data_IF_120329113994
#
_entry.id   IF_120329113994
#
_cell.length_a   1.000
_cell.length_b   1.000
_cell.length_c   1.000
_cell.angle_alpha   90.00
_cell.angle_beta   90.00
_cell.angle_gamma   90.00
#
_symmetry.space_group_name_H-M   'P 1'
#
loop_
_entity.id
_entity.type
_entity.pdbx_description
1 polymer ?
#
# COMPACT_ATOMS: atom_id res chain seq x y z
N UNK A 1 -10.52 -1.54 32.07
CA UNK A 1 -9.36 -1.09 31.83
C UNK A 1 -8.92 -2.10 31.05
N UNK A 2 -8.77 -1.22 29.31
CA UNK A 2 -8.84 -1.88 28.15
C UNK A 2 -7.41 -1.46 27.85
N UNK A 3 -6.26 -2.49 27.53
CA UNK A 3 -4.81 -2.58 27.37
C UNK A 3 -5.18 -2.52 26.27
N UNK A 4 -4.37 -1.04 25.33
CA UNK A 4 -4.16 -1.79 23.66
C UNK A 4 -3.45 -2.41 23.13
N UNK A 5 -4.43 -3.44 22.18
CA UNK A 5 -3.97 -4.58 21.37
C UNK A 5 -2.52 -4.44 20.25
N UNK A 6 -2.08 -2.56 20.43
CA UNK A 6 -1.64 -2.15 18.59
C UNK A 6 0.14 -1.52 19.23
N UNK A 7 0.55 -1.72 20.32
CA UNK A 7 1.67 -1.42 20.95
C UNK A 7 2.80 -2.79 21.23
N UNK A 8 2.56 -3.90 21.31
CA UNK A 8 3.76 -4.91 21.48
C UNK A 8 3.50 -5.92 20.77
N UNK A 9 4.31 -5.71 18.96
CA UNK A 9 4.91 -6.72 18.51
C UNK A 9 6.05 -5.92 17.26
N UNK A 10 6.63 -5.24 17.76
CA UNK A 10 8.48 -5.69 16.94
C UNK A 10 8.97 -6.67 16.81
N UNK A 11 9.15 -6.69 15.69
CA UNK A 11 9.18 -8.08 14.69
C UNK A 11 8.08 -9.18 14.57
N UNK A 12 7.54 -9.26 13.22
CA UNK A 12 6.62 -9.87 12.51
C UNK A 12 6.42 -11.63 12.90
N UNK A 13 5.27 -11.71 13.94
CA UNK A 13 5.51 -13.11 14.40
C UNK A 13 4.78 -14.20 12.97
N UNK A 14 4.56 -13.56 11.64
CA UNK A 14 4.58 -14.13 10.21
C UNK A 14 5.34 -15.28 10.22
N UNK A 15 7.11 -14.93 9.91
CA UNK A 15 8.12 -15.46 9.73
C UNK A 15 8.36 -16.98 10.48
N UNK A 16 7.42 -16.74 11.40
CA UNK A 16 7.77 -18.15 12.49
C UNK A 16 6.90 -19.37 11.90
N UNK A 17 7.67 -20.28 10.97
CA UNK A 17 7.43 -21.85 11.08
C UNK A 17 7.63 -22.24 12.37
N UNK A 18 6.88 -23.04 13.12
CA UNK A 18 7.63 -23.42 14.64
C UNK A 18 8.88 -23.70 13.84
N UNK A 19 9.89 -23.60 15.14
CA UNK A 19 11.38 -23.96 14.91
C UNK A 19 12.06 -23.59 13.62
N UNK A 20 12.97 -22.18 14.01
CA UNK A 20 13.84 -21.45 13.22
C UNK A 20 13.86 -21.27 11.92
N UNK A 21 13.13 -21.54 10.98
CA UNK A 21 13.56 -21.19 9.50
C UNK A 21 14.13 -20.08 9.07
N UNK A 22 15.40 -19.74 8.40
CA UNK A 22 16.15 -18.71 7.70
C UNK A 22 15.15 -18.23 6.87
N UNK A 23 14.32 -19.12 6.35
CA UNK A 23 13.75 -19.16 4.62
C UNK A 23 12.02 -18.64 5.19
N UNK A 24 11.73 -17.75 4.08
CA UNK A 24 10.21 -17.46 4.42
C UNK A 24 9.28 -18.04 3.82
N UNK A 25 7.98 -18.70 4.11
CA UNK A 25 7.33 -19.86 3.46
C UNK A 25 6.28 -19.41 2.58
N UNK A 26 6.51 -17.88 1.72
CA UNK A 26 6.31 -17.03 0.94
C UNK A 26 7.09 -17.12 -0.44
N UNK A 27 8.17 -18.15 -0.61
CA UNK A 27 8.80 -18.02 -1.62
C UNK A 27 8.28 -18.41 -3.18
N UNK A 28 7.02 -19.18 -2.69
CA UNK A 28 6.43 -19.69 -3.98
C UNK A 28 5.45 -18.60 -4.60
N UNK A 29 4.97 -17.56 -3.92
CA UNK A 29 4.25 -16.39 -4.13
C UNK A 29 5.20 -15.31 -4.81
N UNK A 30 6.49 -15.37 -4.55
CA UNK A 30 7.46 -14.40 -4.52
C UNK A 30 7.89 -15.29 -6.65
N UNK A 31 8.23 -16.58 -6.47
CA UNK A 31 8.71 -17.48 -7.27
C UNK A 31 7.23 -16.99 -8.92
N UNK A 32 5.84 -17.22 -8.38
CA UNK A 32 4.68 -16.73 -8.79
C UNK A 32 4.80 -14.87 -9.98
N UNK A 33 4.95 -14.49 -8.96
CA UNK A 33 5.23 -12.90 -9.45
C UNK A 33 6.53 -13.06 -11.05
N UNK A 34 7.62 -13.18 -10.25
CA UNK A 34 9.17 -13.36 -10.92
C UNK A 34 8.46 -14.11 -12.75
N UNK A 35 7.78 -15.33 -11.97
CA UNK A 35 7.77 -15.97 -13.92
C UNK A 35 6.66 -15.27 -14.62
N UNK A 36 5.43 -14.79 -14.09
CA UNK A 36 4.83 -13.82 -14.35
C UNK A 36 5.34 -12.83 -15.43
N UNK A 37 6.28 -12.17 -14.72
CA UNK A 37 7.18 -11.19 -15.12
C UNK A 37 7.85 -11.00 -15.97
N UNK A 38 8.64 -12.84 -16.36
CA UNK A 38 9.21 -13.16 -17.23
C UNK A 38 8.81 -13.82 -18.69
N UNK A 39 7.14 -13.89 -18.31
CA UNK A 39 6.08 -14.17 -19.44
C UNK A 39 6.33 -13.04 -20.18
N UNK A 40 5.58 -12.14 -19.59
CA UNK A 40 5.98 -10.72 -20.21
C UNK A 40 6.56 -9.95 -20.47
N UNK A 41 8.10 -10.12 -20.22
CA UNK A 41 8.80 -9.53 -20.38
C UNK A 41 10.27 -10.18 -21.52
N UNK A 42 10.46 -11.24 -20.94
CA UNK A 42 11.17 -12.25 -22.25
C UNK A 42 10.63 -13.38 -23.42
N UNK A 43 9.32 -12.97 -22.90
CA UNK A 43 7.88 -14.03 -24.00
C UNK A 43 7.10 -13.10 -24.53
N UNK A 44 7.19 -11.84 -24.42
CA UNK A 44 5.75 -10.82 -24.87
C UNK A 44 4.51 -11.08 -24.49
N UNK A 45 4.20 -12.27 -23.57
CA UNK A 45 2.88 -13.19 -23.34
C UNK A 45 2.31 -11.26 -22.70
N UNK A 46 0.95 -11.50 -23.18
CA UNK A 46 -0.36 -10.46 -22.88
C UNK A 46 -0.86 -10.91 -21.63
N UNK A 47 0.19 -10.64 -20.53
CA UNK A 47 -0.22 -11.45 -18.83
C UNK A 47 0.04 -10.07 -17.78
N UNK A 48 -0.89 -10.10 -17.37
CA UNK A 48 -0.77 -9.29 -15.90
C UNK A 48 0.73 -9.33 -14.94
N UNK A 49 1.38 -8.78 -15.02
CA UNK A 49 3.11 -9.20 -14.10
C UNK A 49 2.72 -8.13 -13.18
N UNK A 50 2.61 -6.74 -13.42
CA UNK A 50 2.44 -5.61 -12.06
C UNK A 50 1.14 -5.86 -11.60
N UNK A 51 1.31 -5.58 -10.31
CA UNK A 51 0.19 -5.24 -9.69
C UNK A 51 -0.20 -3.71 -9.77
N UNK A 52 -1.38 -3.05 -9.53
CA UNK A 52 -1.64 -1.75 -9.78
C UNK A 52 -0.65 -0.58 -9.11
N UNK A 53 -0.30 -0.24 -9.96
CA UNK A 53 1.07 1.00 -9.93
C UNK A 53 0.00 2.55 -9.59
N UNK A 54 0.60 3.38 -8.86
CA UNK A 54 0.03 4.48 -8.80
C UNK A 54 0.45 5.88 -10.26
N UNK A 55 -0.72 5.98 -10.50
CA UNK A 55 -0.28 6.78 -11.98
C UNK A 55 -0.56 8.45 -11.77
N UNK A 56 -1.36 8.73 -10.81
CA UNK A 56 -1.69 10.23 -10.24
C UNK A 56 -2.32 10.00 -9.25
N UNK A 57 -2.19 11.51 -8.17
CA UNK A 57 -2.53 11.53 -7.10
C UNK A 57 -2.88 13.11 -7.18
N UNK A 58 -4.38 13.54 -6.50
CA UNK A 58 -5.08 14.71 -7.12
C UNK A 58 -5.92 15.04 -5.41
N UNK A 59 -5.46 16.18 -5.23
CA UNK A 59 -5.80 16.83 -3.85
C UNK A 59 -6.06 18.10 -4.41
N UNK A 60 -7.12 19.04 -3.38
CA UNK A 60 -6.99 20.17 -3.65
C UNK A 60 -7.09 20.65 -1.74
N UNK A 61 -6.35 21.81 -1.96
CA UNK A 61 -6.07 22.23 -0.59
C UNK A 61 -7.14 22.79 0.62
N UNK A 62 -7.36 22.42 1.32
CA UNK A 62 -8.85 22.15 2.23
C UNK A 62 -9.65 21.13 1.96
N UNK A 63 -9.40 20.47 1.04
CA UNK A 63 -10.32 19.42 0.78
C UNK A 63 -9.96 18.34 1.96
N UNK A 64 -11.07 17.41 2.43
CA UNK A 64 -10.80 16.03 3.18
C UNK A 64 -10.59 14.91 2.66
N UNK A 65 -10.21 14.78 1.17
CA UNK A 65 -9.98 14.00 0.49
C UNK A 65 -8.88 13.60 -0.76
N UNK A 66 -8.10 12.46 -0.70
CA UNK A 66 -7.25 12.37 -1.76
C UNK A 66 -7.61 11.27 -2.59
N UNK A 67 -7.58 11.54 -3.84
CA UNK A 67 -7.99 10.84 -5.22
C UNK A 67 -6.65 10.09 -5.71
N UNK A 68 -6.29 8.77 -5.61
CA UNK A 68 -5.82 7.76 -6.10
C UNK A 68 -5.82 7.45 -7.32
N UNK A 69 -5.28 7.72 -8.52
CA UNK A 69 -5.40 6.67 -9.59
C UNK A 69 -4.47 6.03 -10.06
N UNK A 70 -4.75 4.28 -10.10
CA UNK A 70 -3.56 3.55 -10.54
C UNK A 70 -3.80 3.00 -12.04
N UNK A 71 -2.56 2.35 -12.73
CA UNK A 71 -2.62 2.07 -13.76
C UNK A 71 -2.04 0.51 -13.75
N UNK A 72 -1.44 -0.12 -15.06
CA UNK A 72 -0.84 -1.22 -15.44
C UNK A 72 -1.82 -2.58 -15.29
N UNK A 73 -3.44 -2.72 -14.73
CA UNK A 73 -3.81 -3.26 -14.25
C UNK A 73 -5.32 -2.58 -15.10
N UNK A 74 -6.41 -3.91 -15.25
CA UNK A 74 -7.45 -3.58 -15.74
C UNK A 74 -8.58 -2.72 -14.68
N UNK A 75 -8.59 -3.48 -13.80
CA UNK A 75 -9.34 -2.87 -12.56
C UNK A 75 -8.24 -3.40 -11.05
N UNK A 76 -9.11 -3.01 -9.86
CA UNK A 76 -8.27 -2.64 -8.48
C UNK A 76 -9.58 -3.58 -7.75
N UNK A 77 -8.82 -4.43 -6.66
CA UNK A 77 -9.34 -5.03 -5.88
C UNK A 77 -9.00 -4.56 -4.15
N UNK A 78 -9.91 -3.88 -3.52
CA UNK A 78 -9.78 -3.81 -2.48
C UNK A 78 -9.88 -5.03 -1.44
N UNK A 79 -8.92 -5.45 -0.68
CA UNK A 79 -9.02 -6.19 0.40
C UNK A 79 -8.85 -5.81 1.73
N UNK A 80 -8.10 -4.03 2.28
CA UNK A 80 -8.24 -3.72 3.24
C UNK A 80 -8.23 -2.38 3.01
N UNK A 81 -9.01 -1.16 3.84
CA UNK A 81 -9.05 0.26 3.91
C UNK A 81 -7.86 1.06 4.39
N UNK A 82 -6.78 -0.06 4.96
CA UNK A 82 -5.93 0.56 5.35
C UNK A 82 -4.65 0.34 4.90
N UNK A 83 -3.15 1.35 5.38
CA UNK A 83 -1.67 1.25 4.44
C UNK A 83 -1.36 2.67 3.92
N UNK A 84 -2.25 3.48 4.05
CA UNK A 84 -1.92 4.74 3.78
C UNK A 84 -1.71 6.37 4.54
N UNK A 85 -0.57 6.46 4.61
CA UNK A 85 -0.12 7.54 5.42
C UNK A 85 -0.19 8.90 4.64
N UNK A 86 -0.05 9.94 5.46
CA UNK A 86 0.09 11.44 4.79
C UNK A 86 0.68 12.21 5.85
N UNK A 87 1.47 13.37 5.26
CA UNK A 87 2.03 14.18 6.21
C UNK A 87 1.48 15.66 5.65
N UNK A 88 1.63 16.54 6.53
CA UNK A 88 1.01 18.17 6.37
C UNK A 88 1.40 18.97 6.85
N UNK A 89 2.86 18.54 7.83
CA UNK A 89 3.44 19.67 8.60
C UNK A 89 5.11 19.97 7.29
N UNK A 90 4.93 20.00 6.56
CA UNK A 90 6.43 20.44 5.43
C UNK A 90 7.26 19.65 6.10
N UNK A 91 8.75 20.61 6.16
CA UNK A 91 9.98 19.54 5.68
C UNK A 91 10.16 18.76 7.29
N UNK A 92 9.37 18.56 8.34
CA UNK A 92 9.36 18.04 9.62
C UNK A 92 9.04 16.10 9.02
N UNK A 93 8.21 15.86 7.54
CA UNK A 93 7.64 14.79 7.16
C UNK A 93 9.05 13.79 7.05
N UNK A 94 10.12 14.25 7.08
CA UNK A 94 11.36 13.31 7.04
C UNK A 94 11.63 12.33 8.47
N UNK A 95 10.37 12.63 9.49
CA UNK A 95 10.26 12.28 10.35
C UNK A 95 9.29 11.35 10.45
N UNK A 96 9.69 9.87 11.04
CA UNK A 96 8.46 8.80 10.55
C UNK A 96 7.11 8.52 11.87
N UNK A 97 7.77 9.80 13.03
CA UNK A 97 6.31 9.39 13.62
C UNK A 97 5.37 11.20 13.44
N UNK A 98 5.83 11.52 12.11
CA UNK A 98 4.99 12.75 12.25
C UNK A 98 3.59 12.23 11.18
N UNK A 99 3.82 11.59 10.31
CA UNK A 99 2.94 10.82 9.37
C UNK A 99 1.81 10.14 10.21
N UNK A 100 0.90 10.64 9.20
CA UNK A 100 -0.46 10.09 10.08
C UNK A 100 -0.99 8.98 9.11
N UNK A 101 -2.26 8.19 9.80
CA UNK A 101 -3.00 7.46 8.74
C UNK A 101 -3.85 8.23 8.09
N UNK A 102 -4.35 7.46 6.90
CA UNK A 102 -5.23 7.57 6.05
C UNK A 102 -5.89 6.73 5.50
N UNK A 103 -7.31 6.38 5.21
CA UNK A 103 -8.09 5.19 5.48
C UNK A 103 -8.90 5.62 3.75
N UNK A 104 -8.94 4.58 3.25
CA UNK A 104 -9.82 4.19 1.76
C UNK A 104 -11.76 4.68 2.51
N UNK A 105 -12.31 5.42 1.88
CA UNK A 105 -13.68 5.96 2.16
C UNK A 105 -14.47 4.86 0.94
N UNK A 106 -13.58 4.93 -0.03
CA UNK A 106 -14.29 4.64 -1.61
C UNK A 106 -13.33 4.27 -2.33
N UNK A 107 -13.99 3.26 -3.32
CA UNK A 107 -13.37 2.62 -4.59
C UNK A 107 -14.53 2.74 -6.01
N UNK A 108 -13.34 3.03 -6.87
CA UNK A 108 -14.48 3.24 -8.19
C UNK A 108 -12.94 2.49 -9.52
N UNK A 109 -13.36 1.78 -9.77
CA UNK A 109 -12.60 0.89 -11.39
C UNK A 109 -10.96 1.07 -11.14
N UNK A 110 -10.29 2.12 -11.34
CA UNK A 110 -8.62 2.37 -10.81
C UNK A 110 -8.23 3.76 -10.18
N UNK A 111 -9.52 3.80 -8.92
CA UNK A 111 -9.71 4.94 -7.85
C UNK A 111 -9.64 5.09 -6.95
N UNK A 112 -9.12 4.82 -5.93
CA UNK A 112 -9.30 4.92 -4.59
C UNK A 112 -9.53 6.68 -4.35
N UNK A 113 -10.53 6.29 -2.91
CA UNK A 113 -10.76 7.70 -2.26
C UNK A 113 -9.93 8.09 -0.84
N UNK A 114 -9.07 8.35 -0.26
CA UNK A 114 -8.58 8.48 1.17
C UNK A 114 -9.24 9.75 1.17
N UNK A 115 -9.86 9.55 3.03
CA UNK A 115 -10.12 10.54 4.03
C UNK A 115 -9.08 10.65 4.45
N UNK A 116 -8.85 12.07 4.51
CA UNK A 116 -7.26 12.80 5.33
C UNK A 116 -7.89 12.96 6.72
N UNK A 117 -7.10 12.44 7.57
CA UNK A 117 -7.22 12.89 9.46
C UNK A 117 -7.58 14.17 9.47
N UNK A 118 -8.42 14.50 10.46
CA UNK A 118 -8.58 15.72 10.80
C UNK A 118 -7.23 16.48 11.32
N UNK A 119 -6.26 15.88 11.86
CA UNK A 119 -4.90 16.62 12.11
C UNK A 119 -4.76 17.39 10.59
N UNK A 120 -4.96 16.82 9.43
CA UNK A 120 -4.11 17.76 8.33
C UNK A 120 -5.15 18.02 7.33
N UNK A 121 -6.80 18.54 8.00
CA UNK A 121 -7.80 18.60 7.24
C UNK A 121 -7.46 20.56 7.42
N UNK A 122 -7.64 21.53 6.31
CA UNK A 122 -7.04 22.52 6.04
C UNK A 122 -6.03 22.63 5.55
N UNK A 123 -4.85 21.79 5.70
CA UNK A 123 -3.48 21.81 5.48
C UNK A 123 -2.86 21.48 4.01
N UNK A 124 -1.61 22.09 4.07
CA UNK A 124 -1.35 21.51 1.89
C UNK A 124 -0.97 20.19 2.73
N UNK A 125 -0.85 19.39 1.65
CA UNK A 125 -0.58 18.07 1.64
C UNK A 125 1.09 18.14 1.42
N UNK A 126 2.02 17.17 1.99
CA UNK A 126 3.43 17.48 1.97
C UNK A 126 4.10 16.25 1.34
N UNK A 127 3.49 15.56 1.86
CA UNK A 127 3.66 13.97 1.37
C UNK A 127 2.52 12.95 1.59
N UNK A 128 2.47 11.96 0.52
CA UNK A 128 1.70 10.53 0.78
C UNK A 128 2.83 9.26 0.71
N UNK A 129 2.43 8.18 1.62
CA UNK A 129 2.76 6.83 1.31
C UNK A 129 2.07 6.04 1.75
N UNK A 130 2.26 4.61 0.81
CA UNK A 130 1.66 3.58 0.99
C UNK A 130 2.89 2.08 1.14
N UNK A 131 2.15 1.57 2.02
CA UNK A 131 3.33 0.48 2.80
C UNK A 131 4.86 1.04 2.76
N UNK A 132 5.15 2.19 3.42
CA UNK A 132 6.10 2.50 2.95
C UNK A 132 7.41 1.62 4.21
N UNK A 133 7.12 0.65 5.44
CA UNK A 133 7.82 0.21 5.94
C UNK A 133 8.16 -0.99 5.52
N UNK A 134 9.35 -1.32 5.95
CA UNK A 134 9.98 -3.05 5.52
C UNK A 134 8.91 -4.20 5.93
N UNK A 135 8.28 -4.23 6.36
CA UNK A 135 7.22 -4.84 7.11
C UNK A 135 6.09 -4.53 7.22
N UNK A 136 5.14 -3.68 6.21
CA UNK A 136 3.89 -2.93 6.29
C UNK A 136 2.80 -3.73 6.70
N UNK A 137 2.59 -4.91 6.45
CA UNK A 137 1.61 -5.75 6.75
C UNK A 137 1.76 -6.94 6.98
N UNK A 138 1.00 -8.12 7.22
CA UNK A 138 1.00 -9.38 6.97
C UNK A 138 0.56 -9.64 5.69
N UNK A 139 1.15 -10.80 5.38
CA UNK A 139 1.33 -11.75 4.19
C UNK A 139 -0.05 -11.62 3.69
N UNK A 140 -0.39 -11.07 2.50
CA UNK A 140 -1.49 -11.19 1.57
C UNK A 140 -2.49 -10.34 2.14
N UNK A 141 -2.24 -9.20 2.83
CA UNK A 141 -3.01 -8.44 3.58
C UNK A 141 -2.84 -6.98 3.20
N UNK A 142 -2.17 -6.65 2.14
CA UNK A 142 -2.26 -5.54 1.30
C UNK A 142 -3.63 -4.94 0.97
N UNK A 143 -3.70 -3.42 1.20
CA UNK A 143 -4.54 -2.61 0.67
C UNK A 143 -5.55 -3.37 -0.65
N UNK A 144 -4.49 -3.08 -1.52
CA UNK A 144 -4.69 -2.89 -3.01
C UNK A 144 -3.93 -4.15 -4.07
N UNK A 145 -4.63 -4.85 -4.68
CA UNK A 145 -4.67 -5.54 -5.81
C UNK A 145 -4.95 -5.42 -7.25
N UNK A 146 -4.15 -6.43 -8.09
CA UNK A 146 -5.00 -6.76 -9.57
C UNK A 146 -6.81 -7.11 -9.36
N UNK A 147 -7.40 -6.93 -9.69
CA UNK A 147 -8.94 -7.30 -10.06
C UNK A 147 -8.46 -8.77 -10.80
N UNK A 148 -7.90 -8.86 -11.71
CA UNK A 148 -8.00 -10.31 -12.17
C UNK A 148 -6.85 -11.35 -12.35
N UNK A 149 -5.50 -10.59 -11.69
CA UNK A 149 -4.81 -11.58 -10.82
C UNK A 149 -4.64 -10.92 -9.13
N UNK A 150 -4.96 -11.58 -8.14
CA UNK A 150 -5.19 -11.55 -6.77
C UNK A 150 -4.07 -12.02 -6.20
N UNK A 151 -2.97 -12.38 -7.15
CA UNK A 151 -1.44 -12.11 -6.26
C UNK A 151 -0.71 -11.43 -6.79
N UNK A 152 -1.77 -10.19 -7.28
CA UNK A 152 -0.56 -9.20 -7.43
C UNK A 152 -0.99 -7.93 -6.75
N UNK A 153 0.08 -7.30 -5.83
CA UNK A 153 -0.59 -6.64 -4.38
C UNK A 153 0.34 -5.10 -5.09
N UNK A 154 -0.31 -3.88 -5.49
CA UNK A 154 0.16 -2.31 -5.48
C UNK A 154 1.56 -2.58 -4.75
N UNK A 155 2.65 -1.88 -5.36
CA UNK A 155 3.70 -1.63 -4.76
C UNK A 155 3.51 -0.52 -3.83
N UNK A 156 4.60 -0.66 -2.72
CA UNK A 156 5.15 0.28 -1.89
C UNK A 156 4.89 1.63 -2.92
N UNK A 157 4.78 2.78 -2.03
CA UNK A 157 4.64 4.19 -2.65
C UNK A 157 5.09 4.97 -1.76
N UNK A 158 5.97 6.07 -2.28
CA UNK A 158 5.83 7.57 -2.24
C UNK A 158 6.04 8.93 -2.76
N UNK A 159 5.36 9.50 -2.52
CA UNK A 159 5.56 11.33 -2.88
C UNK A 159 5.07 12.02 -2.16
N UNK A 160 6.26 13.00 -2.19
CA UNK A 160 6.82 13.87 -1.75
C UNK A 160 6.14 15.39 -2.79
N UNK A 161 5.08 16.07 -2.19
CA UNK A 161 4.62 17.49 -2.97
C UNK A 161 5.23 18.64 -2.99
#
# INVERSE_FOLDING_TARGET
MTSNLWERSRRVKDFISSSNPIHPRTKLDVAYRLSRSGLAVAYNQSVEFQGPIVSSVNYSIGSKTVNITYTAVENIELRNSNGFEICCQGSKCKDDTIWVPATISSKNDLTITLTISSSCVGQQLFGLRYLWRETPCPFKQAAIYSYTDPNLPSPPYIKVF
#
